data_IF_870178497473
#
_entry.id   IF_870178497473
#
_cell.length_a   1.000
_cell.length_b   1.000
_cell.length_c   1.000
_cell.angle_alpha   90.00
_cell.angle_beta   90.00
_cell.angle_gamma   90.00
#
_symmetry.space_group_name_H-M   'P 1'
#
loop_
_entity.id
_entity.type
_entity.pdbx_description
1 polymer ?
#
# COMPACT_ATOMS: atom_id res chain seq x y z
N UNK A 1 18.87 -1.40 -12.88
CA UNK A 1 18.35 -2.10 -12.28
C UNK A 1 17.12 -1.75 -11.64
N UNK A 2 16.52 -0.54 -11.50
CA UNK A 2 14.69 -0.58 -11.09
C UNK A 2 14.43 -1.43 -12.14
N UNK A 3 14.94 -1.02 -13.15
CA UNK A 3 13.31 -1.21 -14.84
C UNK A 3 13.70 -3.12 -15.01
N UNK A 4 14.68 -3.49 -14.19
CA UNK A 4 14.94 -5.13 -14.33
C UNK A 4 14.07 -5.90 -13.29
N UNK A 5 14.31 -5.07 -12.42
CA UNK A 5 13.21 -5.76 -10.86
C UNK A 5 11.59 -5.50 -10.90
N UNK A 6 11.45 -4.46 -11.88
CA UNK A 6 9.85 -3.88 -12.32
C UNK A 6 9.83 -5.16 -13.52
N UNK A 7 10.43 -5.92 -14.83
CA UNK A 7 10.71 -6.97 -15.33
C UNK A 7 10.41 -8.23 -14.44
N UNK A 8 10.95 -8.53 -13.32
CA UNK A 8 10.67 -9.18 -12.69
C UNK A 8 9.32 -9.83 -11.65
N UNK A 9 9.00 -8.56 -11.39
CA UNK A 9 7.83 -8.49 -10.69
C UNK A 9 6.69 -8.74 -11.52
N UNK A 10 6.55 -8.26 -12.90
CA UNK A 10 5.80 -8.07 -13.74
C UNK A 10 5.56 -9.50 -14.39
N UNK A 11 6.80 -10.75 -14.40
CA UNK A 11 6.67 -11.96 -14.15
C UNK A 11 5.14 -12.79 -13.20
N UNK A 12 5.58 -12.36 -12.44
CA UNK A 12 4.88 -12.83 -11.15
C UNK A 12 3.32 -11.75 -10.77
N UNK A 13 3.34 -11.03 -11.18
CA UNK A 13 1.89 -10.19 -10.60
C UNK A 13 1.41 -9.65 -11.92
N UNK A 14 0.28 -9.03 -12.48
CA UNK A 14 -0.25 -8.57 -13.73
C UNK A 14 0.67 -7.48 -13.70
N UNK A 15 0.87 -7.21 -15.29
CA UNK A 15 1.77 -5.83 -16.00
C UNK A 15 1.21 -4.93 -15.43
N UNK A 16 -0.74 -4.93 -15.70
CA UNK A 16 -1.59 -3.47 -15.05
C UNK A 16 -1.48 -3.35 -13.51
N UNK A 17 -1.00 -4.33 -12.95
CA UNK A 17 -1.06 -4.31 -11.16
C UNK A 17 0.19 -3.47 -10.76
N UNK A 18 1.17 -3.77 -11.63
CA UNK A 18 2.66 -3.26 -11.43
C UNK A 18 2.36 -2.07 -11.75
N UNK A 19 1.86 -1.44 -13.12
CA UNK A 19 1.89 -0.15 -13.54
C UNK A 19 0.91 0.51 -12.95
N UNK A 20 -0.17 0.30 -12.59
CA UNK A 20 -0.98 1.07 -11.27
C UNK A 20 -0.56 1.45 -10.48
N UNK A 21 0.57 0.10 -9.89
CA UNK A 21 1.35 0.64 -8.28
C UNK A 21 2.36 1.85 -8.53
N UNK A 22 3.12 1.43 -9.89
CA UNK A 22 3.99 2.61 -10.07
C UNK A 22 3.51 4.02 -10.13
N UNK A 23 2.52 4.32 -11.05
CA UNK A 23 1.64 5.47 -11.01
C UNK A 23 0.82 5.96 -10.16
N UNK A 24 0.38 5.27 -8.80
CA UNK A 24 0.45 5.96 -7.38
C UNK A 24 2.09 6.77 -7.28
N UNK A 25 2.92 6.31 -7.02
CA UNK A 25 4.22 6.55 -6.41
C UNK A 25 4.50 7.54 -7.46
N UNK A 26 4.15 7.57 -8.49
CA UNK A 26 4.75 8.95 -9.23
C UNK A 26 4.03 9.76 -9.33
N UNK A 27 2.56 9.67 -8.11
CA UNK A 27 2.19 10.76 -8.03
C UNK A 27 1.93 11.58 -6.68
N UNK A 28 3.19 10.95 -5.53
CA UNK A 28 3.47 11.31 -4.69
C UNK A 28 2.16 11.17 -3.50
N UNK A 29 1.13 10.26 -4.22
CA UNK A 29 -0.18 9.59 -3.57
C UNK A 29 -0.13 9.17 -2.00
N UNK A 30 1.04 8.60 -1.42
CA UNK A 30 0.99 7.61 -0.66
C UNK A 30 1.80 8.67 0.52
N UNK A 31 1.06 8.69 1.88
CA UNK A 31 1.36 9.04 2.73
C UNK A 31 1.85 8.06 3.95
N UNK A 32 2.97 7.82 5.03
CA UNK A 32 3.52 6.94 5.78
C UNK A 32 3.29 7.95 7.23
N UNK A 33 1.83 7.62 7.92
CA UNK A 33 1.95 7.61 9.33
C UNK A 33 2.41 7.00 10.15
N UNK A 34 2.97 7.82 11.11
CA UNK A 34 3.67 6.61 12.24
C UNK A 34 3.91 7.22 13.76
N UNK A 35 3.25 6.75 14.59
CA UNK A 35 2.75 7.13 15.63
C UNK A 35 3.74 6.95 16.42
N UNK A 36 3.76 7.59 17.77
CA UNK A 36 5.36 7.40 18.73
C UNK A 36 5.05 5.71 19.38
N UNK A 37 4.18 5.18 19.53
CA UNK A 37 3.85 3.81 19.95
C UNK A 37 4.16 2.65 18.85
N UNK A 38 4.63 3.50 17.44
CA UNK A 38 5.42 2.15 16.99
C UNK A 38 4.33 1.39 16.13
N UNK A 39 3.21 2.27 15.71
CA UNK A 39 2.14 1.47 14.59
C UNK A 39 2.18 2.92 13.38
N UNK A 40 2.70 1.95 12.49
CA UNK A 40 2.52 2.96 11.23
C UNK A 40 1.72 2.09 10.12
N UNK A 41 0.99 2.52 9.20
CA UNK A 41 -0.14 3.31 8.52
C UNK A 41 0.41 4.03 7.30
N UNK A 42 -0.12 3.63 6.39
CA UNK A 42 -0.04 3.77 5.25
C UNK A 42 -1.23 4.68 4.33
N UNK A 43 -1.54 5.28 3.60
CA UNK A 43 -2.62 5.97 3.53
C UNK A 43 -2.45 6.44 1.93
N UNK A 44 -2.73 5.76 1.10
CA UNK A 44 -2.98 5.40 -0.59
C UNK A 44 -3.96 6.77 -0.86
N UNK A 45 -3.68 7.87 -2.11
CA UNK A 45 -4.55 8.39 -2.32
C UNK A 45 -5.29 7.94 -4.01
N UNK A 46 -6.41 6.90 -3.60
CA UNK A 46 -6.89 6.48 -5.35
C UNK A 46 -7.67 7.38 -5.85
N UNK A 47 -7.93 7.19 -6.89
CA UNK A 47 -8.57 7.88 -7.57
C UNK A 47 -10.42 8.69 -7.13
N UNK A 48 -11.13 7.58 -6.40
CA UNK A 48 -12.21 8.12 -5.83
C UNK A 48 -12.21 8.00 -4.14
N UNK A 49 -11.43 7.50 -3.75
CA UNK A 49 -11.10 8.20 -2.08
C UNK A 49 -9.60 7.46 -2.16
N UNK A 50 -9.54 7.82 -0.78
CA UNK A 50 -7.95 7.33 0.08
C UNK A 50 -8.49 5.78 0.56
N UNK A 51 -7.34 5.36 0.43
CA UNK A 51 -7.33 4.07 1.17
C UNK A 51 -6.04 3.43 2.37
N UNK A 52 -6.64 3.32 3.21
CA UNK A 52 -5.86 2.72 4.67
C UNK A 52 -5.05 1.28 4.08
N UNK A 53 -3.62 1.69 4.39
CA UNK A 53 -2.90 0.14 4.13
C UNK A 53 -2.02 -0.07 4.58
N UNK A 54 -1.80 -1.33 5.45
CA UNK A 54 -1.67 -2.04 6.66
C UNK A 54 0.05 -2.81 5.90
N UNK A 55 0.95 -2.63 6.06
CA UNK A 55 1.94 -3.58 5.84
C UNK A 55 3.06 -4.28 6.79
N UNK A 56 2.35 -4.20 8.62
CA UNK A 56 2.77 -5.04 9.04
C UNK A 56 1.78 -5.61 10.22
N UNK A 57 0.63 -6.13 10.30
CA UNK A 57 0.29 -6.91 11.21
C UNK A 57 0.90 -8.05 12.02
N UNK A 58 1.09 -8.36 13.73
CA UNK A 58 1.62 -9.42 13.82
C UNK A 58 1.16 -10.98 13.49
N UNK A 59 0.08 -10.80 12.95
CA UNK A 59 -0.85 -11.78 12.28
C UNK A 59 0.07 -12.27 11.01
N UNK A 60 -0.63 -13.78 10.85
CA UNK A 60 -0.59 -14.44 9.73
C UNK A 60 -0.54 -13.84 8.56
N UNK A 61 -1.40 -12.90 8.11
CA UNK A 61 -1.43 -11.78 7.08
C UNK A 61 -0.98 -10.85 7.31
N UNK A 62 0.15 -10.65 6.76
CA UNK A 62 1.21 -9.37 7.38
C UNK A 62 1.13 -8.45 6.15
N UNK A 63 -0.42 -8.09 5.64
CA UNK A 63 -0.64 -6.93 4.78
C UNK A 63 -2.59 -6.79 4.69
N UNK A 64 -2.76 -5.61 5.07
CA UNK A 64 -4.02 -5.21 4.57
C UNK A 64 -4.81 -4.25 3.86
N UNK A 65 -5.30 -3.86 3.12
CA UNK A 65 -6.34 -2.46 2.47
C UNK A 65 -7.38 -2.34 2.53
N UNK A 66 -7.69 -0.98 2.63
CA UNK A 66 -9.50 -1.19 2.66
C UNK A 66 -9.94 -0.91 1.61
N UNK A 67 -9.47 -1.14 0.29
CA UNK A 67 -10.12 -1.21 -0.66
C UNK A 67 -10.96 -2.11 -1.47
N UNK A 68 -12.25 -1.80 -2.22
CA UNK A 68 -12.83 -2.55 -2.59
C UNK A 68 -12.72 -4.11 -3.69
N UNK A 69 -11.43 -3.69 -4.32
CA UNK A 69 -11.00 -4.43 -5.08
C UNK A 69 -10.17 -5.38 -4.20
N UNK A 70 -9.22 -5.17 -3.13
CA UNK A 70 -8.72 -6.14 -2.07
C UNK A 70 -9.76 -7.33 -1.48
N UNK A 71 -10.77 -6.23 -0.54
CA UNK A 71 -12.04 -7.10 -0.19
C UNK A 71 -12.50 -8.17 -0.99
N UNK A 72 -12.79 -7.70 -2.11
CA UNK A 72 -13.56 -8.53 -2.83
C UNK A 72 -12.07 -9.71 -3.37
N UNK A 73 -10.70 -9.14 -3.85
CA UNK A 73 -10.15 -10.71 -4.22
C UNK A 73 -10.10 -11.73 -2.66
N UNK A 74 -9.96 -10.94 -1.28
CA UNK A 74 -10.07 -11.92 -0.34
C UNK A 74 -11.28 -12.79 -0.17
N UNK A 75 -12.31 -12.08 -0.29
CA UNK A 75 -13.66 -12.92 -0.36
C UNK A 75 -14.29 -14.15 -0.95
N UNK A 76 -14.14 -13.34 -2.31
CA UNK A 76 -14.52 -14.20 -3.27
C UNK A 76 -13.50 -15.46 -4.11
N UNK A 77 -12.54 -14.84 -4.27
CA UNK A 77 -11.51 -15.66 -5.36
C UNK A 77 -10.56 -16.40 -4.18
N UNK A 78 -10.33 -15.61 -3.10
CA UNK A 78 -8.89 -16.83 -2.58
C UNK A 78 -8.08 -16.46 -3.09
N UNK A 79 -7.52 -15.68 -4.05
CA UNK A 79 -6.48 -16.10 -4.80
C UNK A 79 -5.87 -14.29 -5.03
N UNK A 80 -4.24 -14.52 -4.96
CA UNK A 80 -3.86 -12.92 -5.08
C UNK A 80 -3.77 -11.74 -4.19
N UNK A 81 -3.35 -11.81 -2.86
CA UNK A 81 -3.93 -11.38 -1.46
C UNK A 81 -2.97 -9.37 -1.61
N UNK A 82 -2.59 -9.33 -3.38
CA UNK A 82 -2.20 -8.15 -3.26
C UNK A 82 -2.98 -7.49 -3.84
N UNK A 83 -3.05 -6.20 -3.78
CA UNK A 83 -3.75 -4.65 -5.00
C UNK A 83 -2.60 -3.89 -5.10
N UNK A 84 -2.88 -3.03 -6.09
CA UNK A 84 -2.11 -2.20 -6.88
C UNK A 84 -2.03 -0.90 -5.38
N UNK A 85 -2.73 -0.84 -4.16
CA UNK A 85 -2.29 0.10 -3.45
C UNK A 85 -1.36 -0.28 -2.07
N UNK A 86 -1.44 -1.98 -1.93
CA UNK A 86 -0.41 -3.05 -1.54
C UNK A 86 0.97 -2.85 -2.09
N UNK A 87 0.91 -3.46 -2.87
CA UNK A 87 2.03 -2.82 -4.08
C UNK A 87 2.95 -1.42 -3.91
N UNK A 88 1.94 -0.76 -4.00
CA UNK A 88 2.46 0.91 -4.22
C UNK A 88 2.99 1.31 -2.76
N UNK A 89 2.46 0.70 -2.23
CA UNK A 89 3.14 0.84 -0.39
C UNK A 89 4.53 0.60 -0.01
N UNK A 90 4.49 -0.75 -0.67
CA UNK A 90 5.80 -1.50 -0.13
C UNK A 90 6.86 -0.86 -1.52
N UNK A 91 6.38 -0.56 -2.27
CA UNK A 91 7.39 0.11 -3.46
C UNK A 91 7.92 1.17 -3.02
N UNK A 92 7.14 2.11 -2.53
CA UNK A 92 7.52 3.35 -1.57
C UNK A 92 8.18 3.07 -0.56
N UNK A 93 8.11 2.13 0.11
CA UNK A 93 8.86 2.14 1.68
C UNK A 93 10.41 1.77 1.54
N UNK A 94 10.59 0.75 0.12
CA UNK A 94 11.45 0.36 -0.18
C UNK A 94 12.29 0.99 -0.98
N UNK A 95 11.89 2.33 -1.94
CA UNK A 95 12.11 3.07 -2.27
C UNK A 95 12.32 4.83 -1.61
N UNK A 96 11.96 4.47 -0.31
CA UNK A 96 11.86 5.68 0.18
C UNK A 96 11.23 7.00 -0.12
N UNK A 97 10.01 6.94 -0.79
CA UNK A 97 9.22 7.67 -1.47
C UNK A 97 7.84 7.95 -1.29
N UNK A 98 7.57 7.61 0.39
CA UNK A 98 6.70 8.25 1.18
C UNK A 98 6.28 9.22 1.94
N UNK A 99 5.32 10.04 1.65
CA UNK A 99 5.47 11.02 2.56
C UNK A 99 5.39 11.23 4.06
N UNK A 100 6.26 11.16 4.37
CA UNK A 100 6.16 10.55 6.37
C UNK A 100 5.36 11.94 7.30
N UNK A 101 4.46 11.18 7.39
CA UNK A 101 3.77 12.00 9.15
C UNK A 101 4.29 11.22 11.01
N UNK A 102 4.83 11.58 11.13
CA UNK A 102 5.57 11.36 12.28
C UNK A 102 4.42 12.01 13.14
N UNK A 103 3.97 11.40 14.56
CA UNK A 103 3.79 12.19 15.91
C UNK A 103 2.32 12.90 15.66
N UNK A 104 1.53 11.82 14.76
CA UNK A 104 -0.15 11.84 14.47
C UNK A 104 -1.08 11.62 15.84
N UNK A 105 -1.37 11.91 16.53
CA UNK A 105 -2.52 11.29 17.74
C UNK A 105 -3.23 10.09 17.00
N UNK A 106 -3.64 9.43 18.23
CA UNK A 106 -5.02 8.48 17.46
C UNK A 106 -6.12 8.81 17.35
N UNK A 107 -6.57 10.10 17.73
CA UNK A 107 -7.72 11.09 17.42
C UNK A 107 -7.34 11.61 15.85
N UNK A 108 -6.14 11.75 14.96
CA UNK A 108 -5.68 11.98 14.15
C UNK A 108 -6.31 11.25 12.72
N UNK A 109 -5.43 9.91 13.53
CA UNK A 109 -5.63 8.48 12.98
C UNK A 109 -6.83 7.45 12.52
N UNK A 110 -7.58 8.10 13.63
CA UNK A 110 -9.46 7.56 13.28
C UNK A 110 -9.99 8.50 12.66
N UNK A 111 -9.54 9.39 11.95
CA UNK A 111 -10.44 10.02 10.67
C UNK A 111 -10.12 9.80 9.67
N UNK A 112 -9.22 8.91 9.69
CA UNK A 112 -8.31 8.50 8.39
C UNK A 112 -10.03 7.49 7.34
#
# INVERSE_FOLDING_TARGET
VFDELVLDLSKILSENLVLAALDLIDRDSIVKYSTPWGHIEYSVAGSTSSYSVFLGLSCPMSYFCSCPSFSYSVSCTGKSILCKHILAARLAEEMSMCIERTGVSDDELALL
#
